data_IF_716331504419
#
_entry.id   IF_716331504419
#
_cell.length_a   1.000
_cell.length_b   1.000
_cell.length_c   1.000
_cell.angle_alpha   90.00
_cell.angle_beta   90.00
_cell.angle_gamma   90.00
#
_symmetry.space_group_name_H-M   'P 1'
#
loop_
_entity.id
_entity.type
_entity.pdbx_description
1 polymer ?
#
# COMPACT_ATOMS: atom_id res chain seq x y z
N UNK A 1 -17.61 -1.17 20.07
CA UNK A 1 -17.30 0.57 20.64
C UNK A 1 -16.54 1.31 19.29
N UNK A 2 -15.58 1.59 19.44
CA UNK A 2 -15.05 2.38 18.57
C UNK A 2 -15.11 2.52 16.83
N UNK A 3 -15.15 1.17 16.31
CA UNK A 3 -15.99 1.02 15.16
C UNK A 3 -17.37 1.78 14.71
N UNK A 4 -18.28 1.53 15.86
CA UNK A 4 -19.78 1.72 15.78
C UNK A 4 -19.46 3.60 15.84
N UNK A 5 -18.38 3.86 16.86
CA UNK A 5 -18.66 5.10 17.00
C UNK A 5 -17.92 6.19 15.83
N UNK A 6 -17.22 5.51 15.69
CA UNK A 6 -16.69 6.24 14.30
C UNK A 6 -17.11 6.35 12.80
N UNK A 7 -18.07 5.52 12.90
CA UNK A 7 -19.07 5.33 11.62
C UNK A 7 -20.41 5.84 11.90
N UNK A 8 -20.68 6.95 12.57
CA UNK A 8 -21.51 7.54 13.08
C UNK A 8 -21.75 8.74 12.16
N UNK A 9 -20.11 9.52 11.76
CA UNK A 9 -19.74 10.72 11.38
C UNK A 9 -18.40 10.35 10.52
N UNK A 10 -18.46 9.36 9.92
CA UNK A 10 -17.28 9.10 8.88
C UNK A 10 -17.46 8.43 7.71
N UNK A 11 -17.07 9.04 6.64
CA UNK A 11 -17.02 8.19 5.30
C UNK A 11 -16.18 6.64 5.04
N UNK A 12 -14.73 7.07 5.64
CA UNK A 12 -14.03 6.19 5.77
C UNK A 12 -13.27 5.67 7.37
N UNK A 13 -12.80 4.72 7.80
CA UNK A 13 -12.16 4.49 9.19
C UNK A 13 -11.09 3.89 8.66
N UNK A 14 -10.01 4.32 8.78
CA UNK A 14 -8.46 3.77 8.52
C UNK A 14 -8.08 3.48 10.21
N UNK A 15 -7.13 2.42 10.23
CA UNK A 15 -6.62 1.82 11.17
C UNK A 15 -5.16 1.62 10.67
N UNK A 16 -4.30 1.77 11.84
CA UNK A 16 -2.82 2.35 11.29
C UNK A 16 -2.52 0.63 11.80
N UNK A 17 -2.44 -0.76 11.78
CA UNK A 17 -2.38 -1.93 12.31
C UNK A 17 -3.29 -1.99 13.06
N UNK A 18 -3.09 -3.11 13.39
CA UNK A 18 -4.71 -4.35 13.75
C UNK A 18 -4.51 -5.78 13.10
N UNK A 19 -4.15 -5.13 11.79
CA UNK A 19 -4.67 -6.12 11.05
C UNK A 19 -3.50 -7.28 10.80
N UNK A 20 -2.79 -8.04 11.44
CA UNK A 20 -1.90 -9.26 11.00
C UNK A 20 -2.66 -10.48 11.10
N UNK A 21 -1.70 -11.58 10.77
CA UNK A 21 -2.14 -12.90 10.54
C UNK A 21 -1.65 -13.43 12.22
N UNK A 22 -1.93 -13.02 13.43
CA UNK A 22 -1.46 -13.34 14.61
C UNK A 22 -2.87 -13.37 15.24
N UNK A 23 -2.90 -14.42 16.37
CA UNK A 23 -3.67 -14.66 17.01
C UNK A 23 -4.77 -13.68 18.13
N UNK A 24 -4.05 -12.51 18.12
CA UNK A 24 -5.18 -11.17 18.60
C UNK A 24 -5.61 -10.72 17.46
N UNK A 25 -5.74 -11.19 16.45
CA UNK A 25 -6.42 -10.84 15.45
C UNK A 25 -8.06 -10.01 15.66
N UNK A 26 -8.11 -9.22 16.54
CA UNK A 26 -9.30 -8.36 17.07
C UNK A 26 -10.43 -7.84 15.66
N UNK A 27 -9.59 -7.50 14.89
CA UNK A 27 -10.18 -6.75 13.67
C UNK A 27 -11.31 -7.27 13.21
N UNK A 28 -10.41 -8.88 12.71
CA UNK A 28 -11.86 -9.06 11.64
C UNK A 28 -12.60 -9.50 12.08
N UNK A 29 -13.03 -10.32 13.80
CA UNK A 29 -14.36 -10.61 13.80
C UNK A 29 -15.04 -9.14 14.78
N UNK A 30 -14.68 -8.23 14.36
CA UNK A 30 -15.22 -6.91 14.92
C UNK A 30 -15.79 -6.37 13.99
N UNK A 31 -15.04 -6.36 12.89
CA UNK A 31 -15.77 -5.58 11.43
C UNK A 31 -16.46 -7.04 10.69
N UNK A 32 -16.81 -8.25 11.21
CA UNK A 32 -17.54 -9.45 10.59
C UNK A 32 -19.28 -9.01 11.64
N UNK A 33 -18.62 -8.80 12.78
CA UNK A 33 -19.60 -8.38 13.61
C UNK A 33 -20.57 -7.12 13.00
N UNK A 34 -19.80 -5.91 13.11
CA UNK A 34 -20.16 -4.64 12.82
C UNK A 34 -20.64 -3.84 11.14
N UNK A 35 -20.14 -4.88 10.64
CA UNK A 35 -20.65 -4.95 9.08
C UNK A 35 -19.83 -6.30 8.21
N UNK A 36 -18.95 -5.71 7.14
CA UNK A 36 -18.54 -6.89 6.33
C UNK A 36 -17.14 -6.71 6.00
N UNK A 37 -16.46 -7.67 5.88
CA UNK A 37 -14.76 -7.89 5.49
C UNK A 37 -15.06 -8.49 3.96
N UNK A 38 -14.30 -7.50 3.34
CA UNK A 38 -14.37 -7.96 1.90
C UNK A 38 -13.09 -8.40 1.27
N UNK A 39 -11.92 -7.96 2.30
CA UNK A 39 -10.39 -8.71 1.53
C UNK A 39 -9.37 -8.09 2.93
N UNK A 40 -8.86 -9.07 3.28
CA UNK A 40 -7.82 -9.24 4.19
C UNK A 40 -6.20 -9.33 4.10
N UNK A 41 -5.83 -9.90 2.80
CA UNK A 41 -4.42 -9.70 1.91
C UNK A 41 -4.61 -9.61 0.49
N UNK A 42 -3.41 -8.82 0.19
CA UNK A 42 -3.27 -8.54 -1.44
C UNK A 42 -1.85 -9.34 -1.75
N UNK A 43 -1.82 -9.56 -2.60
CA UNK A 43 -0.72 -10.37 -3.28
C UNK A 43 0.79 -9.21 -3.38
N UNK A 44 0.86 -7.98 -2.73
CA UNK A 44 1.87 -7.61 -2.84
C UNK A 44 3.24 -7.64 -1.69
N UNK A 45 4.41 -7.32 -2.35
CA UNK A 45 5.49 -6.51 -1.29
C UNK A 45 6.04 -5.29 -1.18
N UNK A 46 6.08 -4.85 -0.49
CA UNK A 46 5.95 -5.15 1.53
C UNK A 46 4.12 -4.84 0.98
N UNK A 47 3.37 -4.88 2.12
CA UNK A 47 2.23 -5.08 2.72
C UNK A 47 1.06 -5.94 2.49
N UNK A 48 1.76 -7.34 2.70
CA UNK A 48 0.89 -8.17 2.43
C UNK A 48 -0.56 -8.17 3.26
N UNK A 49 -0.98 -7.42 4.21
CA UNK A 49 -1.82 -7.51 5.33
C UNK A 49 -2.89 -6.64 4.29
N UNK A 50 -3.91 -6.65 3.94
CA UNK A 50 -4.64 -5.26 4.06
C UNK A 50 -6.18 -5.60 3.99
N UNK A 51 -6.84 -4.94 5.08
CA UNK A 51 -8.20 -5.25 5.45
C UNK A 51 -8.94 -4.25 4.65
N UNK A 52 -10.09 -4.26 3.92
CA UNK A 52 -11.33 -3.66 3.35
C UNK A 52 -12.44 -4.07 3.57
N UNK A 53 -13.43 -3.49 3.99
CA UNK A 53 -14.54 -3.49 3.79
C UNK A 53 -15.66 -2.76 4.57
N UNK A 54 -16.67 -2.99 4.84
CA UNK A 54 -17.54 -2.00 5.64
C UNK A 54 -17.45 -2.15 7.21
N UNK A 55 -18.65 -1.09 7.70
CA UNK A 55 -18.95 -0.75 9.17
C UNK A 55 -20.78 -0.57 8.77
N UNK A 56 -21.44 -1.26 9.15
CA UNK A 56 -22.94 -0.79 9.12
C UNK A 56 -23.52 -0.34 10.48
N UNK A 57 -23.97 0.66 9.91
CA UNK A 57 -24.83 1.91 11.38
C UNK A 57 -25.78 2.07 10.71
N UNK A 58 -26.95 2.85 11.78
CA UNK A 58 -28.13 3.31 11.47
C UNK A 58 -28.11 4.04 10.31
N UNK A 59 -27.15 4.68 10.44
CA UNK A 59 -26.81 6.35 9.82
C UNK A 59 -26.13 5.93 8.25
N UNK A 60 -26.11 4.47 7.72
CA UNK A 60 -25.70 3.89 6.28
C UNK A 60 -24.53 3.05 6.87
N UNK A 61 -23.95 2.76 5.59
CA UNK A 61 -22.48 2.17 5.36
C UNK A 61 -20.92 3.46 5.44
N UNK A 62 -20.14 2.96 6.32
CA UNK A 62 -18.79 3.65 6.18
C UNK A 62 -17.77 2.78 5.98
N UNK A 63 -16.84 3.21 5.02
CA UNK A 63 -15.48 2.22 4.73
C UNK A 63 -14.92 1.76 5.57
N UNK A 64 -14.06 0.89 5.70
CA UNK A 64 -13.46 0.49 6.37
C UNK A 64 -12.06 -0.12 5.64
N UNK A 65 -10.62 0.88 6.38
CA UNK A 65 -9.74 -0.31 5.55
C UNK A 65 -8.96 -0.10 7.04
N UNK A 66 -7.63 -1.38 6.88
CA UNK A 66 -7.00 -1.85 7.85
C UNK A 66 -5.50 -2.09 7.15
N UNK A 67 -4.43 -1.03 7.26
CA UNK A 67 -3.46 -1.33 6.93
C UNK A 67 -2.33 -2.04 7.66
N UNK A 68 -1.79 -2.57 7.21
CA UNK A 68 -0.36 -3.21 7.82
C UNK A 68 0.38 -2.56 9.27
N UNK A 69 0.75 -3.04 10.18
CA UNK A 69 1.53 -2.33 11.73
C UNK A 69 2.93 -2.38 11.23
N UNK A 70 3.22 -2.45 10.41
CA UNK A 70 5.00 -2.84 9.51
C UNK A 70 4.96 -0.72 9.20
N UNK A 71 5.73 -0.06 9.20
CA UNK A 71 5.87 1.68 8.89
C UNK A 71 5.92 1.79 7.71
N UNK A 72 7.07 0.92 6.82
CA UNK A 72 6.82 0.67 5.20
C UNK A 72 5.86 0.33 4.72
N UNK A 73 5.01 -1.08 4.97
CA UNK A 73 3.89 -1.33 4.23
C UNK A 73 3.12 -0.80 4.35
N UNK A 74 2.76 -0.14 5.93
CA UNK A 74 1.59 0.86 6.12
C UNK A 74 1.44 1.88 4.82
N UNK A 75 2.97 2.75 5.09
CA UNK A 75 2.77 3.70 4.06
C UNK A 75 2.61 3.64 2.38
N UNK A 76 3.53 2.33 1.93
CA UNK A 76 3.13 1.77 0.15
C UNK A 76 1.71 1.29 0.16
N UNK A 77 0.97 0.75 1.54
CA UNK A 77 -0.34 0.15 1.15
C UNK A 77 -1.03 1.75 1.34
N UNK A 78 -1.22 2.64 1.98
CA UNK A 78 -1.61 3.63 1.77
C UNK A 78 -1.56 4.85 0.78
N UNK A 79 -0.40 4.36 0.18
CA UNK A 79 -0.45 5.17 -1.25
C UNK A 79 -1.12 4.44 -2.48
N UNK A 80 -1.28 3.15 -2.45
CA UNK A 80 -1.52 2.27 -3.41
C UNK A 80 -2.72 2.39 -3.27
N UNK A 81 -3.38 1.84 -2.17
CA UNK A 81 -5.01 1.49 -2.10
C UNK A 81 -5.63 2.42 -1.51
N UNK A 82 -5.64 3.27 -0.08
CA UNK A 82 -6.14 4.40 0.33
C UNK A 82 -6.29 5.09 0.12
N UNK A 83 -5.80 5.90 -0.33
CA UNK A 83 -5.34 7.07 -1.60
C UNK A 83 -6.54 7.15 -2.70
N UNK A 84 -6.37 6.06 -3.49
CA UNK A 84 -7.45 6.05 -4.43
C UNK A 84 -8.89 5.97 -3.96
N UNK A 85 -9.03 5.07 -2.78
CA UNK A 85 -10.64 5.59 -2.06
C UNK A 85 -10.89 7.09 -1.64
N UNK A 86 -10.03 7.75 -0.97
CA UNK A 86 -10.15 8.51 -0.68
C UNK A 86 -10.53 9.85 -1.78
N UNK A 87 -9.19 9.53 -2.83
CA UNK A 87 -10.05 10.39 -4.38
C UNK A 87 -11.32 9.93 -4.56
N UNK A 88 -11.96 8.84 -4.73
CA UNK A 88 -13.11 8.41 -5.29
C UNK A 88 -14.19 8.85 -4.40
N UNK A 89 -13.74 8.57 -2.85
CA UNK A 89 -14.71 9.82 -2.13
C UNK A 89 -14.94 11.39 -2.10
N UNK A 90 -13.94 11.90 -2.46
CA UNK A 90 -14.19 12.97 -2.89
C UNK A 90 -14.42 13.47 -4.67
N UNK A 91 -14.85 12.72 -5.23
CA UNK A 91 -15.76 12.68 -6.39
C UNK A 91 -14.50 12.48 -7.19
N UNK A 92 -13.09 12.68 -7.38
CA UNK A 92 -12.03 12.24 -8.37
C UNK A 92 -12.84 11.14 -9.45
N UNK A 93 -12.19 11.45 -10.48
CA UNK A 93 -12.43 10.22 -11.64
C UNK A 93 -10.74 9.86 -12.05
N UNK A 94 -9.41 10.13 -11.73
CA UNK A 94 -8.38 9.96 -11.87
C UNK A 94 -7.85 9.44 -10.15
N UNK A 95 -7.33 8.07 -10.56
CA UNK A 95 -7.26 7.65 -9.25
C UNK A 95 -6.01 7.09 -9.21
N UNK A 96 -5.55 6.51 -10.36
CA UNK A 96 -4.22 5.85 -10.38
C UNK A 96 -3.51 6.95 -10.61
N UNK A 97 -2.27 6.63 -9.97
CA UNK A 97 -1.00 7.32 -10.12
C UNK A 97 -0.17 7.51 -11.30
N UNK A 98 0.56 8.58 -12.14
CA UNK A 98 1.21 8.01 -13.17
C UNK A 98 2.40 7.75 -12.99
N UNK A 99 3.06 6.85 -14.15
CA UNK A 99 4.07 6.01 -13.98
C UNK A 99 5.16 6.19 -14.73
N UNK A 100 6.45 6.09 -15.27
CA UNK A 100 7.29 6.30 -15.96
C UNK A 100 8.26 5.26 -16.20
N UNK A 101 8.46 5.24 -17.06
CA UNK A 101 9.76 3.77 -17.85
C UNK A 101 10.79 4.30 -17.65
N UNK A 102 12.07 4.39 -16.60
CA UNK A 102 13.29 4.01 -16.14
C UNK A 102 14.24 3.16 -16.17
N UNK A 103 15.22 3.23 -16.77
CA UNK A 103 16.20 2.23 -17.03
C UNK A 103 16.81 2.24 -15.34
N UNK A 104 16.65 0.49 -14.75
CA UNK A 104 17.96 0.47 -13.69
C UNK A 104 18.99 0.45 -13.52
N UNK A 105 19.71 0.80 -12.63
CA UNK A 105 21.10 1.12 -12.17
C UNK A 105 21.60 0.04 -11.35
N UNK A 106 20.80 -0.94 -11.06
CA UNK A 106 20.94 -2.23 -10.17
C UNK A 106 20.41 -3.53 -10.83
N UNK A 107 20.78 -4.80 -10.15
CA UNK A 107 20.31 -6.05 -10.65
C UNK A 107 19.40 -6.40 -9.23
N UNK A 108 18.13 -7.10 -10.24
CA UNK A 108 17.34 -7.79 -8.74
C UNK A 108 17.04 -9.55 -9.12
N UNK A 109 17.78 -10.20 -8.42
CA UNK A 109 17.83 -11.75 -8.62
C UNK A 109 17.11 -12.46 -8.29
N UNK A 110 15.93 -11.92 -7.22
CA UNK A 110 15.29 -12.63 -6.71
C UNK A 110 14.00 -12.94 -6.92
N UNK A 111 13.27 -13.53 -7.67
CA UNK A 111 11.99 -13.04 -8.29
C UNK A 111 11.17 -13.85 -7.41
N UNK A 112 9.89 -13.01 -6.75
CA UNK A 112 9.32 -13.00 -5.70
C UNK A 112 7.37 -13.13 -6.48
N UNK A 113 7.14 -14.20 -5.76
CA UNK A 113 5.21 -14.56 -6.44
C UNK A 113 4.80 -13.37 -6.24
N UNK A 114 4.96 -12.40 -5.43
CA UNK A 114 4.00 -11.32 -5.39
C UNK A 114 4.32 -9.94 -6.20
N UNK A 115 3.67 -9.21 -6.68
CA UNK A 115 3.91 -7.96 -6.96
C UNK A 115 5.17 -7.28 -6.01
N UNK A 116 6.05 -6.37 -6.79
CA UNK A 116 6.69 -5.87 -5.82
C UNK A 116 6.92 -4.32 -6.23
N UNK A 117 6.71 -3.81 -4.66
CA UNK A 117 6.73 -2.24 -4.64
C UNK A 117 8.27 -1.82 -4.30
N UNK A 118 9.30 -1.79 -4.80
CA UNK A 118 10.51 -1.44 -4.34
C UNK A 118 10.59 0.07 -3.88
N UNK A 119 11.29 0.43 -3.36
CA UNK A 119 12.08 2.38 -2.96
C UNK A 119 13.24 2.13 -3.17
N UNK A 120 12.79 2.86 -4.80
CA UNK A 120 14.00 3.82 -5.63
C UNK A 120 14.24 5.28 -5.35
N UNK A 121 15.28 5.73 -5.93
CA UNK A 121 15.64 7.32 -6.40
C UNK A 121 16.00 7.33 -7.65
N UNK A 122 15.74 8.04 -7.63
CA UNK A 122 16.51 8.59 -9.14
C UNK A 122 17.91 9.20 -9.28
N UNK A 123 18.52 8.61 -9.93
CA UNK A 123 20.13 9.08 -10.15
C UNK A 123 20.23 10.51 -10.98
N UNK A 124 21.52 10.87 -10.93
CA UNK A 124 21.92 12.19 -12.07
C UNK A 124 21.98 11.62 -13.15
N UNK A 125 22.02 10.46 -13.38
CA UNK A 125 22.09 9.66 -14.94
C UNK A 125 20.67 10.08 -15.50
N UNK A 126 19.57 9.54 -14.58
CA UNK A 126 17.98 9.46 -14.83
C UNK A 126 17.76 7.96 -15.23
N UNK A 127 18.69 7.14 -14.03
CA UNK A 127 17.98 5.68 -14.01
C UNK A 127 17.29 5.72 -12.63
N UNK A 128 17.07 4.54 -12.14
CA UNK A 128 16.85 4.00 -11.03
C UNK A 128 17.97 3.50 -10.16
N UNK A 129 18.46 3.65 -8.32
CA UNK A 129 18.60 3.30 -7.83
C UNK A 129 18.08 2.86 -6.75
N UNK A 130 17.93 1.34 -5.84
CA UNK A 130 17.75 0.98 -4.91
C UNK A 130 18.52 1.62 -3.60
N UNK A 131 17.44 1.35 -2.16
CA UNK A 131 17.79 1.66 -1.21
C UNK A 131 18.70 -0.03 -0.99
N UNK A 132 19.73 -0.04 -0.10
CA UNK A 132 20.23 -1.17 0.04
C UNK A 132 19.28 -2.32 1.17
N UNK A 133 18.48 -1.62 1.55
CA UNK A 133 17.74 -2.64 2.09
C UNK A 133 16.27 -2.48 1.97
N UNK A 134 15.38 -3.25 1.70
CA UNK A 134 13.90 -2.96 0.68
C UNK A 134 13.35 -4.05 2.63
N UNK A 135 13.74 -4.00 3.64
CA UNK A 135 12.73 -4.51 4.11
C UNK A 135 11.67 -3.71 4.71
N UNK A 136 10.40 -4.22 5.36
CA UNK A 136 9.23 -3.57 5.19
C UNK A 136 9.04 -2.50 6.63
N UNK A 137 10.30 -3.04 7.90
CA UNK A 137 10.56 -2.06 9.08
C UNK A 137 11.38 -0.91 8.55
N UNK A 138 11.68 -0.52 7.63
CA UNK A 138 13.35 0.00 7.88
C UNK A 138 12.51 1.49 6.58
N UNK A 139 11.92 2.37 7.84
CA UNK A 139 11.21 3.61 7.39
C UNK A 139 12.49 4.57 6.27
N UNK A 140 13.26 4.83 7.00
CA UNK A 140 14.62 5.20 6.32
C UNK A 140 14.71 4.97 4.92
N UNK A 141 14.08 3.88 4.37
CA UNK A 141 13.97 3.44 2.23
C UNK A 141 13.29 4.14 1.89
N UNK A 142 11.86 4.41 2.99
CA UNK A 142 10.89 5.39 2.02
C UNK A 142 11.21 7.01 2.00
N UNK A 143 11.94 7.16 3.44
CA UNK A 143 12.39 8.63 3.45
C UNK A 143 13.28 8.95 2.19
N UNK A 144 14.32 8.16 2.12
CA UNK A 144 14.99 8.22 1.20
C UNK A 144 14.98 8.33 -0.30
N UNK A 145 13.94 7.58 -0.69
CA UNK A 145 13.36 7.30 -2.18
C UNK A 145 12.45 8.29 -3.20
N UNK A 146 12.77 8.23 -3.70
CA UNK A 146 11.52 9.39 -5.13
C UNK A 146 10.30 9.10 -4.90
N UNK A 147 10.32 7.57 -4.79
CA UNK A 147 9.00 6.70 -5.94
C UNK A 147 9.44 5.17 -5.10
N UNK A 148 8.30 4.97 -6.03
CA UNK A 148 8.10 2.95 -6.00
C UNK A 148 8.38 2.54 -7.50
N UNK A 149 9.09 1.33 -7.78
CA UNK A 149 9.59 0.83 -8.72
C UNK A 149 8.23 -0.30 -8.59
N UNK A 150 7.08 -0.37 -9.72
CA UNK A 150 6.13 -1.18 -9.80
C UNK A 150 6.57 -2.60 -10.95
N UNK A 151 6.79 -3.63 -9.98
CA UNK A 151 7.57 -4.88 -10.68
C UNK A 151 6.42 -6.44 -10.52
N UNK A 152 6.18 -6.40 -11.01
CA UNK A 152 5.67 -7.65 -11.95
C UNK A 152 5.96 -8.80 -10.54
N UNK A 153 5.47 -9.88 -10.27
CA UNK A 153 5.69 -11.25 -9.53
C UNK A 153 6.37 -11.95 -10.79
N UNK A 154 7.14 -12.96 -9.60
CA UNK A 154 8.32 -13.46 -11.01
C UNK A 154 9.35 -12.59 -11.70
N UNK A 155 9.17 -11.74 -11.40
CA UNK A 155 10.11 -10.41 -12.46
C UNK A 155 11.60 -10.58 -11.69
N UNK A 156 12.91 -10.96 -12.49
CA UNK A 156 13.91 -10.41 -11.95
C UNK A 156 14.35 -9.08 -13.08
N UNK A 157 15.64 -8.21 -12.48
CA UNK A 157 16.26 -7.15 -13.07
C UNK A 157 17.37 -7.28 -13.56
N UNK A 158 17.71 -6.79 -14.78
CA UNK A 158 19.34 -6.84 -15.10
C UNK A 158 19.26 -5.09 -15.57
N UNK A 159 20.67 -4.18 -15.35
CA UNK A 159 20.71 -3.29 -15.31
C UNK A 159 20.46 -2.22 -16.88
N UNK A 160 19.83 -1.48 -17.27
CA UNK A 160 19.42 -1.11 -18.27
C UNK A 160 18.18 -1.30 -18.03
N UNK A 161 17.51 -2.31 -18.11
CA UNK A 161 16.00 -2.67 -18.25
C UNK A 161 15.08 -1.36 -17.62
N UNK A 162 14.13 -1.11 -18.73
CA UNK A 162 13.11 0.01 -18.50
C UNK A 162 11.81 -0.93 -17.44
N UNK A 163 12.11 -0.34 -15.94
CA UNK A 163 10.56 -0.48 -14.55
C UNK A 163 9.84 0.46 -14.88
N UNK A 164 8.65 0.14 -14.97
CA UNK A 164 7.52 0.83 -14.49
C UNK A 164 8.04 1.72 -12.95
N UNK A 165 8.10 3.17 -12.95
CA UNK A 165 8.60 3.92 -11.93
C UNK A 165 7.30 4.80 -11.50
N UNK A 166 6.84 5.00 -10.05
CA UNK A 166 5.65 5.40 -9.60
C UNK A 166 6.59 6.66 -8.43
N UNK A 167 6.47 7.93 -9.42
CA UNK A 167 7.31 8.72 -8.28
C UNK A 167 6.24 9.58 -7.08
N UNK A 168 6.93 10.06 -5.82
CA UNK A 168 5.85 10.25 -4.75
C UNK A 168 5.54 11.15 -5.20
N UNK A 169 5.69 12.33 -5.94
CA UNK A 169 4.96 13.60 -6.07
C UNK A 169 3.34 13.06 -7.23
N UNK A 170 3.72 12.07 -7.58
CA UNK A 170 2.27 11.40 -8.06
C UNK A 170 1.25 10.79 -7.23
N UNK A 171 1.62 10.60 -6.49
CA UNK A 171 1.27 10.07 -5.45
C UNK A 171 0.85 10.43 -4.14
N UNK A 172 1.67 12.09 -3.54
CA UNK A 172 1.13 13.06 -2.76
C UNK A 172 0.14 14.04 -3.55
#
# INVERSE_FOLDING_TARGET
AALRDAARDADLILSSGGVSVGEEDHLKPALEREGRLDLWQIAIKPGKPLAFGEVTSQGGRTWFMGLPGNPVSSFVTFLLFVRPVLLRLQGATQLAPRGFQLPAEFTWTKADKRREFLRAKLSDAGGLQLFGNQSSGVMSSAAWADGLIDLPPGSTVEPGQLLRFLPFNELF
#
